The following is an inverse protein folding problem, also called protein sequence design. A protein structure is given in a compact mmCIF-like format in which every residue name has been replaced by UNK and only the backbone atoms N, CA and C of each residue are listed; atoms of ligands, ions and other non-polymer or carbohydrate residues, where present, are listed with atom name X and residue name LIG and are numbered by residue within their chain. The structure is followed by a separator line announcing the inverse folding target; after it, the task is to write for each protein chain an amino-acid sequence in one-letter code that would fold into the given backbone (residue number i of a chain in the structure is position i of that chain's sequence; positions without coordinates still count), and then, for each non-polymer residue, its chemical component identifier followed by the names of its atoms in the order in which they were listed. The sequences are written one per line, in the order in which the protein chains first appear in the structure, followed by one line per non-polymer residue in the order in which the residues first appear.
data_IF_040621573922
#
_entry.id   IF_040621573922
#
_cell.length_a   1.000
_cell.length_b   1.000
_cell.length_c   1.000
_cell.angle_alpha   90.00
_cell.angle_beta   90.00
_cell.angle_gamma   90.00
#
_symmetry.space_group_name_H-M   'P 1'
#
loop_
_entity.id
_entity.type
_entity.pdbx_description
1 polymer ?
#
# COMPACT_ATOMS: atom_id res chain seq x y z
N UNK A 1 -11.00 12.73 21.40
CA UNK A 1 -11.51 11.57 20.55
C UNK A 1 -10.06 11.89 19.56
N UNK A 2 -9.65 10.11 19.38
CA UNK A 2 -8.28 10.12 18.15
C UNK A 2 -8.96 10.74 16.73
N UNK A 3 -8.36 11.55 16.25
CA UNK A 3 -9.24 12.01 14.80
C UNK A 3 -7.68 11.80 13.81
N UNK A 4 -8.21 10.79 12.74
CA UNK A 4 -7.02 10.73 11.28
C UNK A 4 -6.86 11.89 10.94
N UNK A 5 -5.43 11.88 10.81
CA UNK A 5 -4.48 13.21 10.61
C UNK A 5 -4.13 13.55 8.88
N UNK A 6 -5.38 13.48 8.40
CA UNK A 6 -5.72 13.60 6.84
C UNK A 6 -4.50 14.60 6.44
N UNK A 7 -4.65 16.06 6.98
CA UNK A 7 -3.78 17.00 6.84
C UNK A 7 -2.09 16.74 6.51
N UNK A 8 -1.56 16.10 7.72
CA UNK A 8 0.12 15.58 8.18
C UNK A 8 -0.05 14.46 7.16
N UNK A 9 -0.70 13.70 6.22
CA UNK A 9 -0.31 12.20 5.52
C UNK A 9 0.40 13.06 4.26
N UNK A 10 1.55 12.40 4.02
CA UNK A 10 2.35 12.77 2.62
C UNK A 10 1.89 11.17 1.75
N UNK A 11 1.50 11.92 0.07
CA UNK A 11 1.43 11.10 -0.82
C UNK A 11 3.12 9.68 -1.24
N UNK A 12 2.73 8.74 -1.17
CA UNK A 12 4.33 8.12 -0.96
C UNK A 12 3.81 6.84 -2.32
N UNK A 13 3.38 6.78 -3.39
CA UNK A 13 3.18 6.71 -4.60
C UNK A 13 4.19 6.03 -5.62
N UNK A 14 4.15 5.42 -6.22
CA UNK A 14 5.15 4.34 -7.25
C UNK A 14 6.17 5.43 -7.89
N UNK A 15 5.79 6.88 -8.38
CA UNK A 15 5.98 7.92 -8.76
C UNK A 15 7.52 8.70 -8.52
N UNK A 16 7.64 8.27 -6.74
CA UNK A 16 8.56 8.48 -6.14
C UNK A 16 9.95 7.88 -6.08
N UNK A 17 11.05 7.79 -5.62
CA UNK A 17 12.03 6.89 -5.77
C UNK A 17 11.66 6.16 -4.60
N UNK A 18 11.85 4.96 -4.35
CA UNK A 18 12.38 3.81 -3.14
C UNK A 18 12.44 4.74 -2.03
N UNK A 19 13.36 5.49 -1.39
CA UNK A 19 13.81 6.31 -0.82
C UNK A 19 13.04 6.86 0.38
N UNK A 20 12.31 7.75 -1.05
CA UNK A 20 11.66 9.14 -0.59
C UNK A 20 10.11 8.51 -0.39
N UNK A 21 9.74 7.40 -0.78
CA UNK A 21 8.24 6.10 -0.58
C UNK A 21 8.30 5.96 1.48
N UNK A 22 9.70 5.63 1.44
CA UNK A 22 10.07 4.82 2.97
C UNK A 22 9.84 6.00 3.57
N UNK A 23 10.53 7.43 3.38
CA UNK A 23 10.73 8.33 4.19
C UNK A 23 9.02 8.64 4.68
N UNK A 24 8.25 8.96 3.57
CA UNK A 24 6.66 9.67 3.49
C UNK A 24 6.02 8.86 4.10
N UNK A 25 6.05 7.14 4.03
CA UNK A 25 5.35 5.90 4.54
C UNK A 25 5.93 6.11 6.26
N UNK A 26 7.24 6.04 6.64
CA UNK A 26 7.47 6.31 8.13
C UNK A 26 6.89 7.75 9.06
N UNK A 27 6.50 8.55 8.18
CA UNK A 27 6.26 10.15 8.78
C UNK A 27 4.55 9.57 8.63
N UNK A 28 3.95 9.01 7.92
CA UNK A 28 2.27 8.89 8.17
C UNK A 28 1.93 7.97 9.02
N UNK A 29 3.16 7.00 9.37
CA UNK A 29 2.78 5.85 10.34
C UNK A 29 2.64 7.09 11.98
N UNK A 30 4.27 7.54 11.92
CA UNK A 30 4.43 8.76 12.88
C UNK A 30 3.14 9.64 12.83
N UNK A 31 2.42 10.21 12.10
CA UNK A 31 1.78 10.71 12.19
C UNK A 31 -0.03 10.33 12.94
N UNK A 32 -0.43 8.82 12.29
CA UNK A 32 -1.17 8.47 12.81
C UNK A 32 -1.13 8.09 14.26
N UNK A 33 -0.04 7.51 14.44
CA UNK A 33 0.37 7.03 16.22
C UNK A 33 -0.21 8.48 17.30
N UNK A 34 0.97 9.56 16.19
CA UNK A 34 0.73 10.86 17.04
C UNK A 34 -0.73 11.29 16.90
N UNK A 35 -1.96 11.04 16.44
CA UNK A 35 -2.97 11.27 16.33
C UNK A 35 -3.76 10.45 17.40
N UNK A 36 -3.40 9.58 18.03
CA UNK A 36 -4.06 8.47 18.86
C UNK A 36 -4.98 7.44 17.88
N UNK A 37 -4.54 7.31 16.47
CA UNK A 37 -5.05 6.04 15.92
C UNK A 37 -4.47 4.77 15.65
N UNK A 38 -5.20 3.88 15.71
CA UNK A 38 -4.58 2.84 15.26
C UNK A 38 -3.92 2.80 13.75
N UNK A 39 -2.56 2.43 13.35
CA UNK A 39 -3.11 2.02 12.01
C UNK A 39 -3.07 0.65 11.98
N UNK A 40 -4.15 1.22 10.58
CA UNK A 40 -4.86 -0.49 9.70
C UNK A 40 -3.91 -1.80 9.52
N UNK A 41 -2.99 -2.58 10.47
CA UNK A 41 -2.45 -3.49 10.28
C UNK A 41 -2.62 -4.36 8.96
N UNK A 42 -4.21 -4.49 8.66
CA UNK A 42 -4.59 -5.36 7.71
C UNK A 42 -4.45 -4.82 5.94
N UNK A 43 -3.80 -3.32 5.88
CA UNK A 43 -3.68 -2.61 4.73
C UNK A 43 -2.15 -2.41 5.16
N UNK A 44 -1.90 -1.52 5.64
CA UNK A 44 -0.62 -1.07 6.15
C UNK A 44 0.40 -1.82 6.92
N UNK A 45 1.76 -1.63 6.67
CA UNK A 45 2.88 -2.54 7.72
C UNK A 45 2.57 -1.34 8.69
N UNK A 46 2.54 -1.72 10.09
CA UNK A 46 3.15 -0.80 11.19
C UNK A 46 4.19 -0.93 11.85
N UNK A 47 5.42 -0.38 11.01
CA UNK A 47 6.30 -0.57 11.16
C UNK A 47 7.08 0.55 10.73
N UNK A 48 8.50 1.17 11.51
CA UNK A 48 9.13 2.33 10.92
C UNK A 48 10.44 1.65 10.24
N UNK A 49 10.57 0.44 9.72
CA UNK A 49 12.52 -0.42 9.41
C UNK A 49 12.17 -0.34 8.42
N UNK A 50 12.72 0.77 7.50
CA UNK A 50 13.00 0.56 6.14
C UNK A 50 12.94 -0.33 5.25
N UNK A 51 13.69 -1.97 5.81
CA UNK A 51 13.89 -2.64 5.39
C UNK A 51 12.10 -3.53 5.44
N UNK A 52 11.56 -3.41 5.92
CA UNK A 52 10.03 -4.13 6.28
C UNK A 52 8.94 -3.29 5.45
N UNK A 53 9.22 -1.57 5.04
CA UNK A 53 8.51 -1.18 4.37
C UNK A 53 8.66 -1.17 3.01
N UNK A 54 10.48 -1.11 2.67
CA UNK A 54 10.35 -2.15 1.23
C UNK A 54 9.61 -2.92 0.90
N UNK A 55 10.48 -4.40 1.37
CA UNK A 55 9.38 -5.52 1.14
C UNK A 55 7.97 -5.15 0.94
N UNK A 56 7.25 -4.45 1.71
CA UNK A 56 5.82 -4.49 1.97
C UNK A 56 5.10 -3.79 0.94
N UNK A 57 6.37 -2.62 0.10
CA UNK A 57 5.92 -1.89 -1.41
C UNK A 57 6.44 -3.12 -1.90
N UNK A 58 7.32 -4.23 -2.50
CA UNK A 58 7.78 -4.49 -3.51
C UNK A 58 6.27 -5.84 -3.44
N UNK A 59 6.11 -6.92 -2.66
CA UNK A 59 5.25 -7.19 -2.43
C UNK A 59 3.75 -7.04 -3.10
N UNK A 60 3.39 -5.84 -2.21
CA UNK A 60 2.28 -4.87 -3.35
C UNK A 60 2.48 -4.51 -3.91
N UNK A 61 3.48 -4.17 -4.97
CA UNK A 61 3.77 -4.15 -6.26
C UNK A 61 3.28 -5.19 -7.51
N UNK A 62 3.73 -6.17 -7.09
CA UNK A 62 3.90 -7.58 -7.26
C UNK A 62 2.20 -8.05 -7.07
N UNK A 63 1.70 -8.17 -6.20
CA UNK A 63 -0.04 -8.62 -6.14
C UNK A 63 -0.47 -7.44 -7.16
N UNK A 64 -0.37 -6.32 -6.91
CA UNK A 64 -0.81 -5.30 -8.11
C UNK A 64 -0.98 -5.99 -9.61
N UNK A 65 0.36 -6.22 -9.74
CA UNK A 65 0.70 -6.56 -11.21
C UNK A 65 0.09 -7.80 -11.35
N UNK A 66 0.21 -8.95 -10.70
CA UNK A 66 -0.76 -10.27 -10.32
C UNK A 66 -2.27 -9.97 -11.39
N UNK A 67 -2.26 -9.20 -10.15
CA UNK A 67 -4.25 -9.02 -9.48
C UNK A 67 -4.73 -8.20 -11.56
N UNK A 68 -3.75 -7.11 -12.30
CA UNK A 68 -3.84 -6.65 -13.50
C UNK A 68 -3.94 -7.92 -14.86
N UNK A 69 -2.59 -8.25 -14.27
CA UNK A 69 -2.59 -9.52 -15.87
C UNK A 69 -4.09 -10.77 -15.50
N UNK A 70 -4.25 -11.25 -14.25
CA UNK A 70 -5.47 -12.17 -14.48
C UNK A 70 -6.58 -11.17 -14.46
N UNK A 71 -6.98 -10.07 -14.18
CA UNK A 71 -8.55 -9.37 -14.85
C UNK A 71 -7.87 -9.33 -16.43
N UNK A 72 -7.21 -8.76 -16.68
CA UNK A 72 -6.42 -8.51 -18.17
C UNK A 72 -7.34 -10.38 -19.07
N UNK A 73 -6.82 -11.36 -18.37
CA UNK A 73 -6.88 -13.09 -19.04
C UNK A 73 -8.17 -12.98 -18.73
N UNK A 74 -9.18 -12.86 -18.02
CA UNK A 74 -10.43 -12.48 -17.77
C UNK A 74 -11.42 -11.48 -18.73
N UNK A 75 -10.73 -10.63 -19.06
CA UNK A 75 -11.06 -9.88 -20.10
C UNK A 75 -11.10 -10.31 -21.35
N UNK A 76 -9.99 -11.34 -22.01
CA UNK A 76 -9.92 -11.94 -23.05
C UNK A 76 -10.92 -13.30 -23.14
N UNK A 77 -11.50 -13.85 -22.63
CA UNK A 77 -11.86 -14.85 -22.35
C UNK A 77 -13.41 -14.71 -23.16
N UNK A 78 -13.98 -15.34 -23.91
CA UNK A 78 -15.32 -15.46 -24.24
C UNK A 78 -16.64 -15.31 -23.02
N UNK A 79 -17.52 -14.96 -23.32
CA UNK A 79 -18.66 -14.46 -22.26
C UNK A 79 -19.03 -15.51 -21.98
N UNK A 80 -19.01 -16.95 -22.51
CA UNK A 80 -19.57 -18.22 -21.93
C UNK A 80 -18.20 -19.02 -21.37
N UNK A 81 -17.11 -18.40 -21.29
CA UNK A 81 -15.87 -19.23 -20.36
C UNK A 81 -16.28 -19.13 -18.99
N UNK A 82 -16.04 -20.98 -18.70
CA UNK A 82 -16.08 -21.16 -17.67
C UNK A 82 -14.94 -20.56 -16.37
N UNK A 83 -15.01 -19.59 -15.82
CA UNK A 83 -13.87 -19.25 -14.67
C UNK A 83 -13.56 -20.26 -13.30
N UNK A 84 -11.65 -20.57 -14.19
CA UNK A 84 -11.41 -22.08 -12.52
C UNK A 84 -11.50 -21.46 -11.23
#
# INVERSE_FOLDING_TARGET
MPTWPKDKLLKHGPELPMEERIRRYQHNIRAIRESGCPVPTSAYADTLDPAEIELWFADSAYRSHRLKEAIKGLAELPPDSEIP
#
